data_IF_046177751377
#
_entry.id   IF_046177751377
#
_cell.length_a   1.000
_cell.length_b   1.000
_cell.length_c   1.000
_cell.angle_alpha   90.00
_cell.angle_beta   90.00
_cell.angle_gamma   90.00
#
_symmetry.space_group_name_H-M   'P 1'
#
loop_
_entity.id
_entity.type
_entity.pdbx_description
1 polymer ?
#
# COMPACT_ATOMS: atom_id res chain seq x y z
N UNK A 1 11.96 -26.09 -31.86
CA UNK A 1 11.68 -26.31 -30.82
C UNK A 1 12.73 -26.28 -30.02
N UNK A 2 13.18 -26.06 -29.25
CA UNK A 2 14.06 -25.47 -28.18
C UNK A 2 15.39 -26.75 -27.95
N UNK A 3 16.30 -26.97 -27.75
CA UNK A 3 17.38 -27.89 -27.50
C UNK A 3 16.94 -28.75 -25.68
N UNK A 4 16.95 -29.50 -25.90
CA UNK A 4 16.63 -30.16 -24.56
C UNK A 4 17.18 -29.83 -23.05
N UNK A 5 18.86 -29.65 -23.54
CA UNK A 5 19.52 -28.81 -22.07
C UNK A 5 18.85 -27.59 -22.04
N UNK A 6 18.13 -26.48 -22.56
CA UNK A 6 17.55 -25.18 -22.66
C UNK A 6 16.71 -25.31 -21.97
N UNK A 7 15.29 -25.85 -22.23
CA UNK A 7 14.25 -26.58 -21.81
C UNK A 7 14.63 -27.03 -20.37
N UNK A 8 15.46 -27.49 -19.59
CA UNK A 8 15.98 -28.14 -18.61
C UNK A 8 16.44 -26.97 -17.85
N UNK A 9 17.50 -26.01 -18.50
CA UNK A 9 17.72 -25.09 -17.45
C UNK A 9 16.54 -24.18 -17.07
N UNK A 10 15.88 -24.03 -17.85
CA UNK A 10 14.24 -23.04 -17.50
C UNK A 10 13.35 -23.38 -16.80
N UNK A 11 13.67 -25.19 -16.69
CA UNK A 11 12.46 -25.57 -15.82
C UNK A 11 13.33 -25.83 -14.46
N UNK A 12 14.65 -25.85 -14.24
CA UNK A 12 15.47 -25.44 -12.88
C UNK A 12 15.54 -23.94 -12.52
N UNK A 13 15.39 -22.86 -13.59
CA UNK A 13 14.98 -21.50 -12.82
C UNK A 13 14.07 -21.32 -12.50
N UNK A 14 12.86 -21.92 -13.29
CA UNK A 14 11.17 -21.88 -12.78
C UNK A 14 10.90 -22.86 -11.43
N UNK A 15 12.29 -23.90 -11.36
CA UNK A 15 12.06 -24.26 -10.14
C UNK A 15 13.10 -23.79 -8.58
N UNK A 16 13.60 -22.87 -8.95
CA UNK A 16 14.52 -22.47 -8.22
C UNK A 16 13.36 -21.05 -7.75
N UNK A 17 12.67 -21.68 -6.70
CA UNK A 17 12.05 -20.88 -5.99
C UNK A 17 12.18 -19.38 -5.65
N UNK A 18 10.60 -18.59 -6.46
CA UNK A 18 10.33 -17.69 -6.44
C UNK A 18 10.59 -17.51 -4.68
N UNK A 19 10.33 -18.35 -3.89
CA UNK A 19 10.36 -17.96 -2.13
C UNK A 19 11.38 -17.55 -1.99
N UNK A 20 12.78 -18.00 -2.04
CA UNK A 20 14.27 -18.22 -2.15
C UNK A 20 14.74 -16.25 -2.33
N UNK A 21 14.51 -16.18 -3.67
CA UNK A 21 15.01 -15.22 -4.07
C UNK A 21 13.95 -13.70 -4.03
N UNK A 22 12.56 -13.91 -2.99
CA UNK A 22 11.78 -12.93 -2.33
C UNK A 22 12.46 -13.06 -1.04
N UNK A 23 12.86 -14.03 -0.32
CA UNK A 23 13.40 -14.12 0.92
C UNK A 23 15.03 -13.79 1.31
N UNK A 24 15.23 -13.75 0.35
CA UNK A 24 16.86 -12.96 -0.12
C UNK A 24 16.85 -11.40 -0.28
N UNK A 25 15.76 -10.96 -0.97
CA UNK A 25 15.34 -9.61 -1.24
C UNK A 25 15.03 -8.71 -0.09
N UNK A 26 14.03 -9.40 0.80
CA UNK A 26 13.59 -9.07 2.19
C UNK A 26 14.69 -9.01 3.34
N UNK A 27 15.76 -9.83 3.16
CA UNK A 27 16.78 -10.17 4.21
C UNK A 27 17.52 -8.52 3.64
N UNK A 28 18.11 -8.15 2.41
CA UNK A 28 18.73 -7.32 1.90
C UNK A 28 18.37 -6.40 1.71
N UNK A 29 17.01 -6.05 2.24
CA UNK A 29 16.34 -4.88 2.19
C UNK A 29 16.28 -4.54 3.76
N UNK A 30 16.36 -5.37 4.47
CA UNK A 30 16.01 -5.02 6.05
C UNK A 30 17.58 -4.87 6.24
N UNK A 31 18.77 -5.25 5.86
CA UNK A 31 20.05 -5.02 5.65
C UNK A 31 20.49 -3.24 5.47
N UNK A 32 20.01 -3.05 4.21
CA UNK A 32 19.76 -1.98 4.03
C UNK A 32 19.81 -1.12 4.64
N UNK A 33 18.28 -0.94 5.25
CA UNK A 33 17.62 0.10 6.22
C UNK A 33 18.16 -0.24 7.54
N UNK A 34 19.13 -1.28 7.89
CA UNK A 34 19.75 -0.94 9.41
C UNK A 34 20.99 -0.70 9.12
N UNK A 35 21.92 -0.58 7.50
CA UNK A 35 22.87 0.02 7.71
C UNK A 35 22.70 1.38 6.96
N UNK A 36 22.19 2.40 6.72
CA UNK A 36 21.47 3.02 6.55
C UNK A 36 21.06 4.18 7.89
N UNK A 37 20.33 3.40 8.72
CA UNK A 37 20.49 3.97 9.97
C UNK A 37 21.54 3.47 11.40
N UNK A 38 22.44 2.81 10.97
CA UNK A 38 23.72 2.65 11.83
C UNK A 38 24.73 3.82 11.08
N UNK A 39 24.83 4.25 9.91
CA UNK A 39 25.75 4.83 9.39
C UNK A 39 25.16 6.68 9.97
N UNK A 40 23.89 6.76 10.47
CA UNK A 40 23.57 7.95 10.73
C UNK A 40 24.09 8.22 12.54
N UNK A 41 24.80 8.63 12.52
CA UNK A 41 25.67 8.87 14.41
C UNK A 41 25.12 8.12 15.24
N UNK A 42 26.46 7.52 16.08
CA UNK A 42 26.04 6.84 17.86
C UNK A 42 25.82 7.79 18.68
N UNK A 43 25.71 8.76 18.85
CA UNK A 43 25.40 9.99 20.28
C UNK A 43 24.20 9.77 21.09
N UNK A 44 23.23 8.67 20.51
CA UNK A 44 22.05 9.68 20.17
C UNK A 44 21.18 8.40 21.23
N UNK A 45 21.11 8.41 22.47
CA UNK A 45 20.75 7.65 23.22
C UNK A 45 18.61 7.11 22.86
N UNK A 46 17.95 8.23 22.74
CA UNK A 46 16.77 7.93 22.67
C UNK A 46 16.57 7.44 21.55
N UNK A 47 16.73 7.28 20.38
CA UNK A 47 17.05 6.49 19.92
C UNK A 47 16.85 4.64 19.32
N UNK A 48 17.69 4.50 20.52
CA UNK A 48 17.75 2.77 20.79
C UNK A 48 16.41 2.33 21.01
N UNK A 49 15.24 3.52 21.67
CA UNK A 49 14.04 3.28 21.74
C UNK A 49 13.48 2.63 20.79
N UNK A 50 13.59 3.39 19.23
CA UNK A 50 13.16 3.48 18.04
C UNK A 50 13.60 2.45 17.62
N UNK A 51 14.65 2.17 17.77
CA UNK A 51 15.45 1.03 17.43
C UNK A 51 14.06 -0.14 18.00
N UNK A 52 14.05 -0.68 18.90
CA UNK A 52 13.27 -1.53 19.61
C UNK A 52 12.06 -1.29 18.89
N UNK A 53 11.38 -0.37 19.08
CA UNK A 53 9.99 -0.34 18.61
C UNK A 53 10.22 -0.78 16.85
N UNK A 54 11.17 -0.35 16.19
CA UNK A 54 11.11 -0.98 14.85
C UNK A 54 11.74 -2.13 14.37
N UNK A 55 12.08 -3.08 15.45
CA UNK A 55 12.69 -4.42 15.50
C UNK A 55 11.77 -4.91 16.14
N UNK A 56 10.90 -4.42 17.22
CA UNK A 56 9.50 -5.14 17.72
C UNK A 56 7.72 -5.48 16.67
N UNK A 57 8.30 -4.25 15.73
CA UNK A 57 7.42 -3.79 14.50
C UNK A 57 7.91 -4.94 13.33
N UNK A 58 9.11 -5.12 12.82
CA UNK A 58 9.70 -6.01 11.91
C UNK A 58 9.26 -7.82 12.49
N UNK A 59 9.07 -8.05 14.10
CA UNK A 59 9.31 -8.94 14.69
C UNK A 59 7.53 -9.59 14.57
N UNK A 60 7.11 -8.32 14.57
CA UNK A 60 5.04 -8.81 15.12
C UNK A 60 5.07 -8.68 13.07
N UNK A 61 5.68 -8.03 12.22
CA UNK A 61 5.17 -8.04 10.89
C UNK A 61 5.35 -9.57 10.27
N UNK A 62 6.08 -10.22 10.53
CA UNK A 62 7.40 -11.45 10.21
C UNK A 62 6.32 -12.65 10.76
N UNK A 63 5.48 -12.55 12.21
CA UNK A 63 4.73 -13.50 12.84
C UNK A 63 3.61 -13.16 11.59
N UNK A 64 2.94 -12.07 11.96
CA UNK A 64 1.80 -12.36 10.68
C UNK A 64 2.03 -12.94 9.44
N UNK A 65 3.03 -12.75 8.91
CA UNK A 65 3.41 -13.31 7.51
C UNK A 65 3.12 -14.48 7.37
N UNK A 66 3.75 -15.06 8.65
CA UNK A 66 4.14 -16.68 8.33
C UNK A 66 2.62 -17.01 8.91
N UNK A 67 1.59 -16.65 9.50
CA UNK A 67 0.27 -17.00 9.75
C UNK A 67 -0.57 -17.12 8.33
N UNK A 68 -0.08 -15.68 7.42
CA UNK A 68 -0.95 -15.41 5.99
C UNK A 68 -0.56 -16.61 5.27
N UNK A 69 0.97 -16.87 5.26
CA UNK A 69 1.74 -17.76 4.98
C UNK A 69 0.99 -19.16 4.83
N UNK A 70 1.03 -19.10 5.87
CA UNK A 70 0.29 -20.70 7.06
C UNK A 70 -1.75 -20.74 6.07
N UNK A 71 -2.15 -19.73 6.39
CA UNK A 71 -3.55 -19.82 5.81
C UNK A 71 -3.57 -20.35 4.30
N UNK A 72 -2.76 -18.98 3.22
CA UNK A 72 -2.77 -19.18 2.18
C UNK A 72 -2.60 -20.60 1.75
N UNK A 73 -1.92 -21.35 2.44
CA UNK A 73 -0.73 -23.16 2.31
C UNK A 73 -2.11 -23.85 2.64
N UNK A 74 -3.28 -23.41 3.57
CA UNK A 74 -4.46 -23.99 4.02
C UNK A 74 -5.63 -24.01 3.35
N UNK A 75 -5.89 -22.72 2.79
CA UNK A 75 -7.13 -22.96 1.68
C UNK A 75 -7.23 -22.82 0.53
N UNK A 76 -5.91 -22.39 -0.45
CA UNK A 76 -5.04 -22.58 -1.55
C UNK A 76 -5.67 -23.84 -2.62
N UNK A 77 -6.18 -24.96 -1.55
CA UNK A 77 -6.72 -26.08 -2.14
C UNK A 77 -8.17 -26.38 -3.03
N UNK A 78 -9.02 -25.20 -2.34
CA UNK A 78 -10.60 -25.49 -2.12
C UNK A 78 -11.08 -24.48 -3.27
N UNK A 79 -10.81 -23.41 -3.42
CA UNK A 79 -11.66 -22.25 -3.85
C UNK A 79 -11.86 -22.80 -5.27
N UNK A 80 -12.71 -22.80 -6.03
CA UNK A 80 -13.21 -22.75 -7.06
C UNK A 80 -14.20 -21.40 -6.62
N UNK A 81 -13.17 -20.15 -6.39
CA UNK A 81 -14.44 -19.16 -6.81
C UNK A 81 -14.31 -18.59 -8.32
N UNK A 82 -16.08 -19.46 -8.59
CA UNK A 82 -16.72 -18.59 -9.76
C UNK A 82 -16.82 -16.96 -9.88
N UNK A 83 -16.03 -15.93 -9.75
CA UNK A 83 -15.52 -15.07 -9.82
C UNK A 83 -15.46 -14.48 -11.36
N UNK A 84 -16.57 -14.23 -11.69
CA UNK A 84 -17.04 -12.93 -13.15
C UNK A 84 -15.45 -12.64 -13.42
N UNK A 85 -15.25 -13.66 -14.43
CA UNK A 85 -13.72 -13.35 -15.39
C UNK A 85 -13.78 -12.14 -15.81
N UNK A 86 -12.84 -11.22 -14.91
CA UNK A 86 -11.97 -9.92 -15.55
C UNK A 86 -11.32 -10.71 -16.48
N UNK A 87 -10.91 -9.92 -17.88
CA UNK A 87 -10.68 -10.74 -19.23
C UNK A 87 -9.58 -10.53 -18.25
N UNK A 88 -8.98 -9.63 -17.68
CA UNK A 88 -6.86 -9.27 -17.17
C UNK A 88 -7.05 -9.90 -15.75
N UNK A 89 -7.12 -10.48 -15.53
CA UNK A 89 -7.01 -11.92 -14.25
C UNK A 89 -5.88 -13.00 -14.36
N UNK A 90 -5.86 -13.43 -16.33
CA UNK A 90 -5.35 -14.38 -15.86
C UNK A 90 -3.29 -13.68 -16.60
N UNK A 91 -3.33 -12.81 -16.71
CA UNK A 91 -2.39 -11.77 -17.12
C UNK A 91 -1.71 -11.03 -16.03
N UNK A 92 -1.87 -11.19 -14.89
CA UNK A 92 -1.14 -10.46 -13.80
C UNK A 92 0.39 -10.63 -14.08
N UNK A 93 1.12 -10.10 -14.93
CA UNK A 93 2.49 -9.46 -15.33
C UNK A 93 3.21 -9.17 -13.61
N UNK A 94 2.79 -10.11 -12.52
CA UNK A 94 3.89 -10.19 -11.50
C UNK A 94 5.44 -9.36 -11.91
N UNK A 95 5.89 -9.61 -13.24
CA UNK A 95 7.11 -9.26 -13.92
C UNK A 95 7.21 -7.60 -13.88
N UNK A 96 5.83 -6.69 -13.76
CA UNK A 96 6.06 -4.88 -13.81
C UNK A 96 5.50 -4.79 -12.83
N UNK A 97 6.28 -5.30 -11.87
CA UNK A 97 6.30 -5.27 -10.21
C UNK A 97 7.72 -3.99 -10.17
N UNK A 98 7.21 -2.68 -9.77
CA UNK A 98 7.95 -1.40 -10.00
C UNK A 98 8.45 -1.83 -8.73
N UNK A 99 9.71 -1.83 -8.45
CA UNK A 99 10.44 -2.34 -7.31
C UNK A 99 11.29 -0.75 -7.16
N UNK A 100 10.45 0.15 -7.13
CA UNK A 100 11.40 1.65 -7.01
C UNK A 100 10.21 2.36 -6.61
N UNK A 101 9.26 2.72 -6.50
CA UNK A 101 8.47 3.76 -6.10
C UNK A 101 9.10 3.84 -4.43
N UNK A 102 10.01 5.42 -4.50
CA UNK A 102 10.40 5.87 -3.60
C UNK A 102 10.35 5.89 -2.35
N UNK A 103 8.75 5.61 -2.24
CA UNK A 103 7.95 6.34 -1.38
C UNK A 103 7.22 5.41 -0.10
N UNK A 104 7.40 5.61 1.04
CA UNK A 104 6.85 4.72 2.28
C UNK A 104 5.79 4.46 1.90
N UNK A 105 4.90 3.13 1.84
CA UNK A 105 3.36 2.81 1.84
C UNK A 105 3.13 2.89 3.03
N UNK A 106 3.99 3.12 4.39
CA UNK A 106 2.76 3.24 5.65
C UNK A 106 1.69 3.86 6.05
N UNK A 107 1.60 5.31 5.12
CA UNK A 107 0.79 6.01 5.29
C UNK A 107 -0.94 5.41 4.38
N UNK A 108 -0.38 4.00 3.64
CA UNK A 108 -1.63 3.65 2.78
C UNK A 108 -2.07 2.80 3.99
N UNK A 109 -1.06 1.45 4.13
CA UNK A 109 -1.02 0.80 5.33
C UNK A 109 -1.95 1.41 6.61
N UNK A 110 -1.85 2.54 7.01
CA UNK A 110 -2.68 2.85 8.12
C UNK A 110 -4.36 3.27 7.84
N UNK A 111 -4.15 4.13 6.41
CA UNK A 111 -5.29 4.47 6.02
C UNK A 111 -6.05 3.37 5.73
N UNK A 112 -6.09 2.15 5.03
CA UNK A 112 -6.59 0.74 4.71
C UNK A 112 -7.03 -0.09 6.35
N UNK A 113 -6.51 0.35 7.13
CA UNK A 113 -7.02 -0.59 8.55
C UNK A 113 -8.89 -0.12 8.44
N UNK A 114 -8.98 -1.25 8.82
CA UNK A 114 -10.30 -1.74 8.86
C UNK A 114 -11.42 -1.83 7.74
N UNK A 115 -10.55 -1.56 6.36
CA UNK A 115 -11.11 -1.34 4.97
C UNK A 115 -11.53 -3.18 4.59
N UNK A 116 -12.73 -3.28 4.49
CA UNK A 116 -13.22 -4.58 3.58
C UNK A 116 -13.90 -4.97 2.11
N UNK A 117 -12.83 -4.26 1.94
CA UNK A 117 -12.70 -4.57 0.34
C UNK A 117 -11.84 -5.67 -0.05
N UNK A 118 -12.04 -6.61 -1.27
CA UNK A 118 -11.03 -7.95 -2.13
C UNK A 118 -9.89 -7.11 -2.25
N UNK A 119 -8.94 -8.01 -1.67
CA UNK A 119 -7.68 -7.70 -1.56
C UNK A 119 -7.13 -6.23 -0.69
N UNK A 120 -7.83 -6.13 -0.65
CA UNK A 120 -7.33 -4.61 0.60
C UNK A 120 -6.57 -5.30 1.75
N UNK A 121 -5.09 -4.94 2.30
CA UNK A 121 -5.00 -5.60 3.84
C UNK A 121 -4.23 -4.38 4.06
N UNK A 122 -4.62 -4.28 5.40
CA UNK A 122 -3.85 -3.60 6.11
C UNK A 122 -3.27 -3.93 7.57
N UNK A 123 -2.03 -4.14 7.83
CA UNK A 123 -1.82 -4.30 9.24
C UNK A 123 -2.67 -4.25 10.31
N UNK A 124 -3.27 -3.10 10.48
CA UNK A 124 -4.21 -3.35 11.33
C UNK A 124 -6.12 -3.31 10.78
N UNK A 125 -6.56 -4.52 11.75
CA UNK A 125 -7.82 -4.67 11.67
C UNK A 125 -9.06 -4.21 11.40
N UNK A 126 -8.68 -2.99 12.39
CA UNK A 126 -9.41 -1.88 12.72
C UNK A 126 -8.89 -0.61 12.55
N UNK A 127 -9.65 0.61 12.35
CA UNK A 127 -8.97 2.14 12.34
C UNK A 127 -9.53 2.60 13.27
N UNK A 128 -8.88 3.13 14.20
CA UNK A 128 -8.89 3.65 15.57
C UNK A 128 -8.88 5.42 15.83
N UNK A 129 -9.45 5.77 16.61
CA UNK A 129 -9.05 7.53 16.58
C UNK A 129 -7.89 7.97 17.03
N UNK A 130 -6.66 7.30 17.97
CA UNK A 130 -5.72 6.96 17.95
C UNK A 130 -4.51 7.25 16.28
N UNK A 131 -4.92 7.00 15.87
CA UNK A 131 -3.93 6.64 14.92
C UNK A 131 -4.25 8.23 13.62
N UNK A 132 -5.07 8.83 13.88
CA UNK A 132 -4.81 10.02 13.56
C UNK A 132 -3.63 10.98 13.65
N UNK A 133 -3.09 10.56 15.41
CA UNK A 133 -1.86 11.20 15.65
C UNK A 133 -1.00 10.70 15.17
N UNK A 134 -0.97 9.19 14.98
CA UNK A 134 0.03 8.85 13.85
C UNK A 134 0.32 8.92 12.48
N UNK A 135 -1.01 9.39 11.62
CA UNK A 135 -0.79 10.21 10.44
C UNK A 135 -0.63 11.15 10.29
N UNK A 136 -0.50 12.13 11.29
CA UNK A 136 0.14 13.30 11.65
C UNK A 136 1.58 13.17 11.35
N UNK A 137 2.12 12.42 12.45
CA UNK A 137 3.46 12.24 13.20
C UNK A 137 4.35 11.62 11.74
N UNK A 138 3.41 10.48 11.13
CA UNK A 138 4.14 9.55 9.91
C UNK A 138 4.16 10.79 8.69
N UNK A 139 3.19 11.72 8.55
CA UNK A 139 3.51 12.90 7.46
C UNK A 139 4.75 13.68 7.92
N UNK A 140 4.83 14.19 9.09
CA UNK A 140 5.97 14.89 9.49
C UNK A 140 6.90 14.46 9.72
N UNK A 141 7.52 13.24 9.62
CA UNK A 141 8.58 12.59 9.52
C UNK A 141 9.01 12.55 7.88
N UNK A 142 7.85 11.56 7.54
CA UNK A 142 7.93 11.17 6.33
C UNK A 142 6.91 11.61 5.44
N UNK A 143 7.32 12.95 5.08
CA UNK A 143 6.01 14.01 4.06
C UNK A 143 6.37 13.10 2.47
N UNK A 144 6.91 12.37 1.89
CA UNK A 144 7.00 12.02 0.57
C UNK A 144 6.48 10.75 0.84
N UNK A 145 5.77 10.02 1.91
CA UNK A 145 4.60 8.71 2.24
C UNK A 145 3.50 9.64 1.36
N UNK A 146 3.35 10.55 1.28
CA UNK A 146 1.74 11.06 0.61
C UNK A 146 1.91 11.03 -0.84
N UNK A 147 3.38 11.36 -1.40
CA UNK A 147 3.69 10.33 -2.36
C UNK A 147 3.17 9.12 -3.19
N UNK A 148 3.09 8.26 -2.20
CA UNK A 148 2.82 6.95 -2.54
C UNK A 148 2.17 6.03 -3.47
N UNK A 149 2.00 5.40 -4.66
CA UNK A 149 1.14 4.38 -5.43
C UNK A 149 1.30 3.31 -5.15
N UNK A 150 1.95 2.74 -3.96
CA UNK A 150 2.06 1.37 -4.07
C UNK A 150 0.66 0.72 -3.33
N UNK A 151 -0.23 1.49 -3.26
CA UNK A 151 -1.71 0.79 -2.95
C UNK A 151 -2.12 0.11 -4.13
N UNK A 152 -3.09 -0.98 -3.79
CA UNK A 152 -3.28 -1.66 -4.95
C UNK A 152 -4.92 -2.30 -4.22
N UNK A 153 -6.23 -2.53 -5.57
CA UNK A 153 -6.93 -2.95 -4.94
C UNK A 153 -7.23 -4.22 -6.48
N UNK A 154 -8.35 -5.08 -6.42
CA UNK A 154 -8.76 -6.09 -7.98
C UNK A 154 -9.33 -4.95 -8.25
N UNK A 155 -8.59 -4.80 -9.76
CA UNK A 155 -8.46 -4.05 -11.39
C UNK A 155 -8.08 -2.87 -10.55
N UNK A 156 -7.90 -2.01 -9.73
CA UNK A 156 -6.89 -0.77 -9.07
C UNK A 156 -5.90 -0.81 -8.70
N UNK A 157 -4.72 0.07 -9.47
CA UNK A 157 -3.73 0.61 -9.32
C UNK A 157 -3.23 1.40 -8.91
N UNK A 158 -1.47 1.71 -8.80
CA UNK A 158 -1.41 3.32 -8.24
C UNK A 158 -2.13 3.63 -7.16
N UNK A 159 -2.83 3.19 -6.61
CA UNK A 159 -3.45 4.45 -5.12
C UNK A 159 -2.57 4.94 -3.97
N UNK A 160 -2.93 6.09 -4.47
CA UNK A 160 -2.56 6.95 -3.47
C UNK A 160 -3.22 7.13 -1.85
N UNK A 161 -2.30 7.32 -0.84
CA UNK A 161 -2.99 7.43 0.46
C UNK A 161 -4.06 8.81 0.79
N UNK A 162 -4.51 9.58 -0.75
CA UNK A 162 -5.76 10.09 -0.61
C UNK A 162 -7.01 9.54 -0.86
N UNK A 163 -6.79 8.73 -1.85
CA UNK A 163 -8.06 7.33 -2.30
C UNK A 163 -7.90 6.83 -1.26
N UNK A 164 -6.95 5.92 -0.69
CA UNK A 164 -7.82 4.80 0.45
C UNK A 164 -8.58 5.89 1.80
N UNK A 165 -7.51 7.31 2.02
CA UNK A 165 -8.95 7.61 2.92
C UNK A 165 -10.07 8.42 2.26
N UNK A 166 -10.51 8.39 0.92
CA UNK A 166 -11.78 8.54 0.83
C UNK A 166 -12.47 7.52 0.54
N UNK A 167 -12.15 6.29 -0.40
CA UNK A 167 -12.72 5.39 0.24
C UNK A 167 -12.86 4.68 1.78
N UNK A 168 -12.35 4.44 1.97
CA UNK A 168 -12.40 3.83 3.75
C UNK A 168 -13.26 4.90 4.22
N UNK A 169 -14.62 4.39 4.68
CA UNK A 169 -15.65 5.75 5.69
C UNK A 169 -15.75 5.47 6.78
N UNK A 170 -14.69 4.47 7.60
CA UNK A 170 -14.06 4.41 8.83
C UNK A 170 -12.82 6.07 9.13
N UNK A 171 -12.50 5.96 7.88
CA UNK A 171 -11.47 7.41 8.11
C UNK A 171 -12.09 8.81 8.15
N UNK A 172 -12.56 9.58 9.20
CA UNK A 172 -12.73 10.73 9.34
C UNK A 172 -12.37 11.73 8.04
N UNK A 173 -13.49 12.45 7.80
CA UNK A 173 -13.19 13.54 6.78
C UNK A 173 -12.50 14.67 6.72
N UNK A 174 -11.67 15.16 8.55
CA UNK A 174 -10.82 15.21 8.79
C UNK A 174 -9.22 15.09 8.47
N UNK A 175 -9.30 13.72 8.29
CA UNK A 175 -8.12 13.05 7.74
C UNK A 175 -7.72 13.56 6.04
N UNK A 176 -8.77 13.68 5.79
CA UNK A 176 -8.60 13.44 4.30
C UNK A 176 -8.58 15.33 3.54
N UNK A 177 -8.98 16.65 4.65
CA UNK A 177 -8.46 17.73 4.68
C UNK A 177 -6.81 18.10 5.28
N UNK A 178 -6.41 16.94 6.04
CA UNK A 178 -5.23 16.80 6.56
C UNK A 178 -4.16 16.44 5.44
N UNK A 179 -4.79 16.10 4.93
CA UNK A 179 -3.68 14.82 4.21
C UNK A 179 -3.75 16.28 2.53
N UNK A 180 -4.85 16.92 2.26
CA UNK A 180 -4.65 17.62 1.10
C UNK A 180 -3.97 19.32 1.69
N UNK A 181 -4.29 19.31 2.95
CA UNK A 181 -3.02 20.51 3.10
C UNK A 181 -1.77 20.75 3.57
N UNK A 182 -1.68 19.01 3.21
CA UNK A 182 0.10 18.25 4.34
C UNK A 182 0.48 17.91 2.03
N UNK A 183 -0.15 18.56 0.90
CA UNK A 183 0.39 18.47 -0.18
C UNK A 183 -0.13 16.95 -0.81
N UNK A 184 -1.40 16.31 -0.58
CA UNK A 184 -1.53 15.04 -1.32
C UNK A 184 -2.39 15.82 -2.83
N UNK A 185 -1.65 15.15 -4.25
CA UNK A 185 -2.44 15.46 -4.85
C UNK A 185 -3.85 15.17 -5.29
N UNK A 186 -5.09 16.17 -5.28
CA UNK A 186 -6.48 16.23 -5.51
C UNK A 186 -6.71 15.98 -6.79
N UNK A 187 -6.12 15.74 -8.00
CA UNK A 187 -6.26 15.38 -9.39
C UNK A 187 -5.46 14.15 -9.38
N UNK A 188 -5.05 13.04 -8.60
CA UNK A 188 -4.23 12.29 -9.29
C UNK A 188 -5.14 11.44 -9.68
N UNK A 189 -4.85 10.58 -10.30
CA UNK A 189 -5.61 9.61 -11.53
C UNK A 189 -4.67 7.90 -11.02
N UNK A 190 -5.60 7.39 -10.73
CA UNK A 190 -4.97 5.83 -10.73
C UNK A 190 -5.46 5.14 -12.08
N UNK A 191 -4.86 3.54 -12.23
CA UNK A 191 -5.54 3.34 -13.25
C UNK A 191 -6.60 1.80 -12.62
N UNK A 192 -7.87 2.09 -13.11
CA UNK A 192 -8.83 1.32 -12.91
C UNK A 192 -9.04 0.33 -14.29
N UNK A 193 -8.76 -1.24 -14.72
CA UNK A 193 -9.16 -1.49 -15.71
C UNK A 193 -7.83 -1.16 -17.08
N UNK A 194 -7.05 -0.80 -16.46
CA UNK A 194 -5.80 -0.34 -17.75
C UNK A 194 -6.07 1.47 -17.42
N UNK A 195 -7.81 2.16 -17.64
CA UNK A 195 -8.02 3.32 -17.86
C UNK A 195 -7.67 4.41 -16.39
N UNK A 196 -7.53 5.57 -16.98
CA UNK A 196 -6.98 7.06 -16.11
C UNK A 196 -8.63 6.78 -15.35
N UNK A 197 -8.29 6.90 -13.90
CA UNK A 197 -9.67 7.28 -13.32
C UNK A 197 -9.31 8.46 -12.09
N UNK A 198 -10.24 8.84 -11.80
CA UNK A 198 -10.30 9.93 -10.56
C UNK A 198 -10.61 9.04 -9.10
N UNK A 199 -10.68 9.23 -8.15
CA UNK A 199 -10.97 8.86 -6.88
C UNK A 199 -12.51 9.27 -6.83
N UNK A 200 -13.02 10.32 -7.30
CA UNK A 200 -14.53 11.02 -7.45
C UNK A 200 -15.43 10.26 -8.29
N UNK A 201 -14.84 9.22 -8.98
CA UNK A 201 -15.50 8.88 -9.87
C UNK A 201 -15.73 7.51 -9.51
N UNK A 202 -14.96 6.67 -8.77
CA UNK A 202 -15.06 5.22 -7.86
C UNK A 202 -15.89 5.35 -6.77
N UNK A 203 -16.31 6.77 -6.12
CA UNK A 203 -16.86 6.93 -4.96
C UNK A 203 -18.55 6.58 -5.81
N UNK A 204 -18.92 6.56 -6.62
CA UNK A 204 -20.48 6.15 -6.86
C UNK A 204 -20.77 4.71 -6.39
N UNK A 205 -19.84 3.93 -5.70
CA UNK A 205 -20.30 2.94 -4.92
C UNK A 205 -20.62 2.86 -3.90
N UNK A 206 -20.11 4.14 -3.56
CA UNK A 206 -20.03 4.37 -1.58
C UNK A 206 -21.39 5.27 -1.51
N UNK A 207 -21.60 5.31 0.49
CA UNK A 207 -22.45 5.88 1.07
C UNK A 207 -22.65 7.65 0.12
N UNK A 208 -23.70 7.64 -0.40
CA UNK A 208 -24.22 9.24 -0.85
C UNK A 208 -23.68 10.36 0.10
N UNK A 209 -24.17 9.88 1.15
CA UNK A 209 -23.56 11.46 2.47
C UNK A 209 -22.20 11.18 2.44
N UNK A 210 -21.01 10.27 2.20
CA UNK A 210 -19.95 10.76 2.10
C UNK A 210 -19.14 10.99 1.09
N UNK A 211 -19.68 10.94 -0.24
CA UNK A 211 -19.73 11.38 -1.77
C UNK A 211 -19.26 13.03 -1.40
N UNK A 212 -20.86 13.21 -1.04
CA UNK A 212 -21.21 14.58 -1.09
C UNK A 212 -20.18 15.26 -0.66
N UNK A 213 -19.41 15.03 1.14
CA UNK A 213 -18.78 15.12 1.77
C UNK A 213 -17.22 15.21 1.53
N UNK A 214 -16.88 14.63 0.44
CA UNK A 214 -15.20 14.18 -0.03
C UNK A 214 -15.68 15.37 -1.22
N UNK A 215 -16.48 15.60 -2.10
CA UNK A 215 -17.08 16.46 -3.16
C UNK A 215 -16.71 18.04 -2.65
N UNK A 216 -17.41 18.26 -1.52
CA UNK A 216 -17.34 19.73 -0.99
C UNK A 216 -15.79 20.18 -0.57
N UNK A 217 -14.91 18.77 0.01
CA UNK A 217 -13.95 19.10 0.26
C UNK A 217 -13.02 19.05 -0.58
N UNK A 218 -12.94 18.50 -1.99
CA UNK A 218 -12.41 18.94 -3.32
C UNK A 218 -12.40 19.84 -3.81
N UNK A 219 -14.05 20.63 -3.39
CA UNK A 219 -14.29 22.07 -4.35
C UNK A 219 -13.67 23.10 -3.63
N UNK A 220 -13.62 22.85 -2.36
CA UNK A 220 -13.29 24.03 -1.30
C UNK A 220 -11.71 24.39 -1.75
N UNK A 221 -10.72 22.99 -1.64
CA UNK A 221 -9.89 23.65 -2.10
C UNK A 221 -8.89 23.46 -3.25
N UNK A 222 -9.70 23.14 -4.35
CA UNK A 222 -9.85 23.31 -5.73
C UNK A 222 -9.53 24.73 -6.02
N UNK A 223 -10.68 25.80 -5.53
CA UNK A 223 -10.62 26.63 -5.80
C UNK A 223 -9.88 27.47 -5.31
N UNK A 224 -9.22 27.28 -4.04
CA UNK A 224 -7.89 27.52 -2.84
C UNK A 224 -6.72 27.75 -4.11
N UNK A 225 -6.11 26.54 -4.41
CA UNK A 225 -5.34 26.42 -5.61
C UNK A 225 -5.72 27.24 -6.91
N UNK A 226 -6.53 27.78 -7.47
CA UNK A 226 -6.59 28.82 -8.69
C UNK A 226 -6.54 29.86 -8.08
N UNK A 227 -7.12 30.17 -6.63
CA UNK A 227 -6.91 31.66 -6.77
C UNK A 227 -5.22 32.10 -6.67
N UNK A 228 -4.57 31.26 -6.16
CA UNK A 228 -3.01 31.31 -5.17
C UNK A 228 -2.10 31.31 -6.28
N UNK A 229 -2.29 31.16 -7.98
CA UNK A 229 -1.46 30.75 -9.07
C UNK A 229 -2.28 32.04 -9.76
#
# INVERSE_FOLDING_TARGET
MLPEDVKNKIQEYLHLNTYQIIKDWIKESARENLIFYLVFKPENREYIKDLELIYKMIKKYNAHQSDYESYCLRNGRNNQCNALKCPFSLEWPYEKYNPRSEFSPILIDILSSGLYLPFAKSTFPLYESKMIDDIKNIIRICPTSLLSDWGYLRCRYNLDPLYFACINNLVPIEVIKLLIRSGADLNYNFKFNGYSCHVLNDLDGCCMSRKTQIQNVFSAYGKILNESN
#
